data_IF_828993912581
#
_entry.id   IF_828993912581
#
_cell.length_a   1.000
_cell.length_b   1.000
_cell.length_c   1.000
_cell.angle_alpha   90.00
_cell.angle_beta   90.00
_cell.angle_gamma   90.00
#
_symmetry.space_group_name_H-M   'P 1'
#
loop_
_entity.id
_entity.type
_entity.pdbx_description
1 polymer ?
#
# COMPACT_ATOMS: atom_id res chain seq x y z
N UNK A 1 -7.19 -7.21 -1.92
CA UNK A 1 -6.23 -7.52 -0.48
C UNK A 1 -5.28 -6.09 0.05
N UNK A 2 -5.58 -6.28 1.14
CA UNK A 2 -5.37 -5.21 1.73
C UNK A 2 -4.52 -5.54 3.05
N UNK A 3 -3.33 -4.85 3.34
CA UNK A 3 -2.07 -5.81 4.53
C UNK A 3 -2.28 -4.43 5.54
N UNK A 4 -2.19 -4.51 6.55
CA UNK A 4 -2.44 -4.33 7.87
C UNK A 4 -1.29 -3.93 8.78
N UNK A 5 -0.50 -2.99 9.29
CA UNK A 5 0.51 -3.28 10.05
C UNK A 5 0.44 -2.45 11.37
N UNK A 6 0.64 -3.17 12.21
CA UNK A 6 0.51 -2.92 13.78
C UNK A 6 2.10 -2.94 14.20
N UNK A 7 2.07 -1.50 14.76
CA UNK A 7 3.70 -1.34 15.70
C UNK A 7 3.30 -1.39 16.94
N UNK A 8 4.32 -1.94 17.76
CA UNK A 8 3.95 -1.95 19.39
C UNK A 8 5.35 -1.42 19.65
N UNK A 9 4.72 -0.76 20.19
CA UNK A 9 5.99 -0.01 21.30
C UNK A 9 5.87 -0.85 22.67
N UNK A 10 6.94 -1.09 22.42
CA UNK A 10 7.31 -2.37 23.94
C UNK A 10 8.13 -1.75 24.53
N UNK A 11 6.88 -1.60 25.78
CA UNK A 11 7.19 -1.44 27.09
C UNK A 11 7.08 -2.08 28.00
N UNK A 12 7.75 -3.38 28.49
CA UNK A 12 7.84 -3.96 29.75
C UNK A 12 6.49 -4.36 30.23
N UNK A 13 5.62 -5.83 29.50
CA UNK A 13 5.13 -6.35 30.26
C UNK A 13 5.20 -8.06 30.19
N UNK A 14 5.55 -8.78 30.90
CA UNK A 14 6.64 -10.16 31.09
C UNK A 14 5.09 -10.69 31.39
N UNK A 15 4.31 -11.76 30.50
CA UNK A 15 3.50 -13.05 31.62
C UNK A 15 2.55 -13.38 29.86
N UNK A 16 3.01 -14.73 29.71
CA UNK A 16 2.17 -16.05 28.93
C UNK A 16 0.69 -15.66 28.45
N UNK A 17 0.43 -15.16 27.44
CA UNK A 17 -0.86 -15.87 26.67
C UNK A 17 -0.26 -16.90 25.26
N UNK A 18 -0.18 -18.00 24.95
CA UNK A 18 0.02 -18.60 23.97
C UNK A 18 -1.27 -18.58 23.25
N UNK A 19 -1.76 -17.96 22.71
CA UNK A 19 -2.69 -17.45 21.67
C UNK A 19 -2.06 -18.20 20.34
N UNK A 20 -2.36 -18.94 20.10
CA UNK A 20 -2.55 -20.03 18.72
C UNK A 20 -2.99 -19.22 17.51
N UNK A 21 -2.47 -19.03 16.59
CA UNK A 21 -2.85 -18.51 15.25
C UNK A 21 -4.12 -19.32 14.89
N UNK A 22 -5.59 -18.72 14.66
CA UNK A 22 -6.37 -19.13 14.27
C UNK A 22 -6.44 -20.10 13.36
N UNK A 23 -6.12 -21.06 12.62
CA UNK A 23 -5.84 -21.71 10.83
C UNK A 23 -7.29 -20.82 10.56
N UNK A 24 -6.99 -20.12 9.48
CA UNK A 24 -7.57 -19.52 8.19
C UNK A 24 -6.82 -20.17 7.24
N UNK A 25 -7.52 -21.32 7.10
CA UNK A 25 -7.32 -22.89 5.49
C UNK A 25 -7.72 -21.49 4.22
N UNK A 26 -6.65 -21.88 3.38
CA UNK A 26 -6.85 -21.76 2.26
C UNK A 26 -6.42 -20.75 1.13
N UNK A 27 -7.38 -19.24 1.42
CA UNK A 27 -7.27 -17.76 1.17
C UNK A 27 -5.76 -17.55 1.74
N UNK A 28 -5.41 -17.32 2.71
CA UNK A 28 -4.06 -16.87 2.98
C UNK A 28 -2.73 -17.66 2.48
N UNK A 29 -2.96 -18.46 2.07
CA UNK A 29 -1.79 -19.08 1.26
C UNK A 29 -1.98 -18.87 -0.03
N UNK A 30 -3.52 -18.25 -0.59
CA UNK A 30 -3.27 -17.72 -1.91
C UNK A 30 -2.27 -16.24 -2.08
N UNK A 31 -2.77 -15.68 -1.49
CA UNK A 31 -2.11 -14.28 -0.73
C UNK A 31 -0.89 -14.32 -0.89
N UNK A 32 -0.31 -15.22 0.11
CA UNK A 32 1.46 -15.53 0.20
C UNK A 32 1.79 -15.87 -0.74
N UNK A 33 1.34 -16.31 -2.08
CA UNK A 33 1.76 -16.89 -3.36
C UNK A 33 1.77 -15.43 -4.42
N UNK A 34 1.50 -14.43 -4.03
CA UNK A 34 1.54 -12.48 -4.24
C UNK A 34 3.37 -12.68 -4.37
N UNK A 35 4.23 -12.31 -4.93
CA UNK A 35 5.51 -12.89 -4.89
C UNK A 35 6.53 -11.88 -4.04
N UNK A 36 5.74 -10.65 -3.04
CA UNK A 36 6.39 -9.11 -2.85
C UNK A 36 5.79 -9.98 -1.17
N UNK A 37 4.77 -10.75 -1.38
CA UNK A 37 4.35 -10.84 0.74
C UNK A 37 4.98 -11.19 1.36
N UNK A 38 6.17 -12.01 1.13
CA UNK A 38 7.90 -12.63 1.82
C UNK A 38 8.59 -11.13 2.51
N UNK A 39 8.68 -10.58 1.37
CA UNK A 39 9.64 -9.13 1.80
C UNK A 39 9.31 -8.23 2.33
N UNK A 40 7.25 -7.90 2.25
CA UNK A 40 6.67 -7.30 3.42
C UNK A 40 6.98 -7.82 4.73
N UNK A 41 6.68 -9.01 4.64
CA UNK A 41 6.74 -9.50 6.52
C UNK A 41 8.12 -10.07 6.74
N UNK A 42 9.31 -9.70 6.15
CA UNK A 42 10.39 -9.25 6.24
C UNK A 42 11.29 -8.79 6.96
N UNK A 43 10.39 -7.18 6.23
CA UNK A 43 10.50 -6.06 6.36
C UNK A 43 10.01 -5.69 7.74
N UNK A 44 8.65 -5.95 7.64
CA UNK A 44 7.64 -5.70 9.22
C UNK A 44 8.70 -6.10 10.03
N UNK A 45 9.31 -7.66 10.15
CA UNK A 45 9.37 -8.17 11.43
C UNK A 45 11.26 -7.39 11.51
N UNK A 46 11.58 -6.94 10.73
CA UNK A 46 13.12 -6.06 11.10
C UNK A 46 12.79 -4.66 11.36
N UNK A 47 11.69 -4.16 11.78
CA UNK A 47 10.96 -3.38 12.09
C UNK A 47 9.80 -3.18 13.78
N UNK A 48 10.10 -4.46 14.22
CA UNK A 48 8.92 -5.10 15.01
C UNK A 48 7.59 -4.81 14.90
N UNK A 49 7.15 -4.91 13.49
CA UNK A 49 5.75 -4.83 13.15
C UNK A 49 5.06 -5.92 12.91
N UNK A 50 3.92 -6.42 13.15
CA UNK A 50 3.05 -7.59 12.36
C UNK A 50 2.36 -7.53 11.74
N UNK A 51 2.00 -7.88 10.50
CA UNK A 51 1.73 -7.58 9.31
C UNK A 51 0.13 -8.94 9.22
N UNK A 52 -0.63 -8.74 8.76
CA UNK A 52 -2.18 -9.57 8.61
C UNK A 52 -1.96 -9.28 7.31
N UNK A 53 -2.74 -10.58 6.49
CA UNK A 53 -3.84 -10.14 4.93
C UNK A 53 -5.05 -9.99 5.46
N UNK A 54 -5.47 -9.12 4.70
CA UNK A 54 -7.18 -8.76 4.74
C UNK A 54 -7.45 -9.30 3.09
N UNK A 55 -8.48 -9.71 2.85
CA UNK A 55 -9.03 -10.29 1.36
C UNK A 55 -10.63 -9.35 2.03
N UNK A 56 -10.77 -8.69 0.93
CA UNK A 56 -11.96 -8.09 0.61
C UNK A 56 -12.40 -8.46 -1.13
N UNK A 57 -13.35 -8.69 -0.98
CA UNK A 57 -14.08 -9.62 -2.75
C UNK A 57 -15.36 -8.70 -2.82
N UNK A 58 -15.57 -8.22 -2.06
CA UNK A 58 -16.78 -7.48 -3.03
C UNK A 58 -16.99 -5.77 -2.04
N UNK A 59 -17.91 -4.85 -2.64
CA UNK A 59 -17.70 -3.53 -1.91
C UNK A 59 -18.47 -3.82 -0.53
N UNK A 60 -19.27 -4.36 0.42
CA UNK A 60 -19.61 -4.67 1.41
C UNK A 60 -18.56 -4.74 2.32
N UNK A 61 -17.70 -5.59 2.10
CA UNK A 61 -16.60 -6.10 2.68
C UNK A 61 -15.68 -4.92 3.18
N UNK A 62 -15.75 -3.73 2.43
CA UNK A 62 -15.00 -2.82 2.67
C UNK A 62 -15.05 -2.10 3.61
N UNK A 63 -16.38 -1.66 4.16
CA UNK A 63 -16.81 -1.10 5.30
C UNK A 63 -16.28 -1.96 6.62
N UNK A 64 -16.68 -3.19 6.27
CA UNK A 64 -16.99 -4.66 7.74
C UNK A 64 -15.28 -4.51 8.25
N UNK A 65 -14.23 -4.79 6.63
CA UNK A 65 -13.38 -4.93 7.53
C UNK A 65 -12.64 -4.23 7.76
N UNK A 66 -12.57 -3.00 7.04
CA UNK A 66 -11.75 -1.57 7.72
C UNK A 66 -12.73 -0.96 9.11
N UNK A 67 -14.01 -1.41 9.24
CA UNK A 67 -14.28 -0.57 10.34
C UNK A 67 -13.19 -1.57 12.07
N UNK A 68 -12.92 -2.74 11.28
CA UNK A 68 -12.66 -3.85 12.78
C UNK A 68 -11.08 -3.56 12.96
N UNK A 69 -10.99 -2.27 12.11
CA UNK A 69 -9.30 -1.97 12.55
C UNK A 69 -9.53 -1.24 14.03
N UNK A 70 -8.24 -1.96 14.53
CA UNK A 70 -7.92 -1.17 16.26
C UNK A 70 -7.29 0.39 16.18
N UNK A 71 -6.74 0.92 16.98
CA UNK A 71 -5.95 2.25 17.04
C UNK A 71 -4.68 1.20 17.33
N UNK A 72 -3.87 2.31 16.26
CA UNK A 72 -2.68 2.28 15.99
C UNK A 72 -2.16 1.16 14.76
N UNK A 73 -3.46 0.71 13.94
CA UNK A 73 -3.23 -0.28 12.66
C UNK A 73 -3.16 0.94 11.86
N UNK A 74 -2.50 0.60 10.66
CA UNK A 74 -2.45 0.82 9.47
C UNK A 74 -2.77 0.19 8.59
N UNK A 75 -3.19 0.49 7.01
CA UNK A 75 -3.24 -0.43 5.75
C UNK A 75 -2.70 -0.41 5.10
N UNK A 76 -2.27 -1.04 4.25
CA UNK A 76 -1.16 -0.92 2.81
C UNK A 76 -2.13 -1.44 1.80
N UNK A 77 -2.63 -1.02 0.30
CA UNK A 77 -2.95 -1.22 -0.14
C UNK A 77 -1.92 -1.78 -1.44
N UNK A 78 -1.66 -2.86 -2.13
CA UNK A 78 -1.03 -2.93 -2.90
C UNK A 78 -1.89 -3.35 -4.44
N UNK A 79 -0.92 -2.90 -5.18
CA UNK A 79 -1.81 -2.93 -7.09
C UNK A 79 -2.91 -3.84 -6.95
N UNK A 80 -3.83 -3.01 -7.18
CA UNK A 80 -5.25 -4.06 -7.16
C UNK A 80 -6.73 -2.97 -7.98
N UNK A 81 -6.79 -3.58 -8.97
CA UNK A 81 -8.17 -2.88 -9.77
C UNK A 81 -9.52 -2.32 -9.11
N UNK A 82 -9.66 -3.72 -8.20
CA UNK A 82 -11.01 -3.33 -7.63
C UNK A 82 -10.87 -2.51 -6.24
N UNK A 83 -9.42 -2.54 -5.44
CA UNK A 83 -9.15 -1.32 -4.49
C UNK A 83 -9.28 0.40 -5.41
N UNK A 84 -8.53 0.11 -6.46
CA UNK A 84 -8.44 1.60 -7.47
C UNK A 84 -9.81 2.13 -7.80
N UNK A 85 -11.46 1.37 -8.39
CA UNK A 85 -12.09 1.40 -8.52
C UNK A 85 -13.37 2.22 -7.67
N UNK A 86 -12.81 1.33 -5.95
CA UNK A 86 -13.61 2.08 -5.02
C UNK A 86 -12.49 2.32 -4.05
N UNK A 87 -11.64 3.33 -4.30
CA UNK A 87 -10.96 4.25 -3.83
C UNK A 87 -11.88 5.45 -3.03
N UNK A 88 -12.30 6.23 -4.10
CA UNK A 88 -13.26 7.34 -2.83
C UNK A 88 -13.43 6.60 -1.37
N UNK A 89 -14.60 5.60 -1.99
CA UNK A 89 -15.23 5.09 -0.93
C UNK A 89 -14.24 4.31 0.21
N UNK A 90 -13.23 3.85 -0.07
CA UNK A 90 -12.20 3.47 1.05
C UNK A 90 -11.20 4.75 1.48
N UNK A 91 -11.24 6.01 0.79
CA UNK A 91 -10.47 6.80 1.74
C UNK A 91 -11.24 7.68 2.73
N UNK A 92 -12.65 7.50 2.53
CA UNK A 92 -13.90 8.17 3.16
C UNK A 92 -13.27 7.15 4.14
N UNK A 93 -13.91 6.07 4.54
CA UNK A 93 -13.76 5.15 5.29
C UNK A 93 -12.81 4.77 6.39
N UNK A 94 -11.35 5.27 6.01
CA UNK A 94 -10.11 5.60 6.67
C UNK A 94 -10.02 6.81 7.13
N UNK A 95 -10.51 7.71 6.46
CA UNK A 95 -10.47 9.07 7.42
C UNK A 95 -11.53 8.53 8.35
N UNK A 96 -12.47 8.38 8.42
CA UNK A 96 -13.95 8.52 9.57
C UNK A 96 -12.64 7.56 10.51
N UNK A 97 -12.44 6.32 9.94
CA UNK A 97 -12.24 5.65 11.27
C UNK A 97 -10.71 5.63 11.84
N UNK A 98 -10.11 7.16 11.30
CA UNK A 98 -8.77 7.20 11.64
C UNK A 98 -7.85 6.73 11.21
N UNK A 99 -7.55 5.76 10.07
CA UNK A 99 -6.64 4.62 10.11
C UNK A 99 -5.59 5.43 8.68
N UNK A 100 -4.64 5.64 9.07
CA UNK A 100 -3.40 5.82 8.09
C UNK A 100 -3.64 4.28 6.78
N UNK A 101 -3.96 5.36 6.14
CA UNK A 101 -3.51 4.42 4.31
C UNK A 101 -2.15 4.83 3.75
N UNK A 102 -1.59 3.47 3.32
CA UNK A 102 -0.48 3.59 2.36
C UNK A 102 -0.87 2.84 0.79
N UNK A 103 -1.10 3.86 -0.20
CA UNK A 103 -1.23 3.11 -1.38
C UNK A 103 -0.34 3.22 -2.59
N UNK A 104 -0.48 2.49 -3.51
CA UNK A 104 0.17 2.07 -4.72
C UNK A 104 0.68 3.10 -5.93
N UNK A 105 -0.35 4.46 -5.56
CA UNK A 105 -0.60 5.29 -6.71
C UNK A 105 -1.21 6.84 -6.61
N UNK A 106 -0.27 7.96 -7.19
CA UNK A 106 -0.61 8.97 -6.62
C UNK A 106 -2.05 9.69 -6.30
N UNK A 107 -2.61 9.04 -7.60
CA UNK A 107 -4.17 9.52 -7.51
C UNK A 107 -4.79 9.05 -6.52
N UNK A 108 -4.43 8.16 -5.72
CA UNK A 108 -5.29 7.92 -4.16
C UNK A 108 -5.09 9.13 -3.42
N UNK A 109 -3.67 9.22 -3.05
CA UNK A 109 -3.42 10.64 -2.24
C UNK A 109 -4.04 12.02 -3.24
N UNK A 110 -3.94 12.22 -4.43
CA UNK A 110 -4.77 13.21 -4.94
C UNK A 110 -5.96 13.51 -4.24
N UNK A 111 -6.61 12.44 -4.21
CA UNK A 111 -8.21 12.29 -4.27
C UNK A 111 -8.49 12.06 -2.46
N UNK A 112 -7.43 12.38 -1.68
CA UNK A 112 -7.83 12.67 -0.24
C UNK A 112 -6.96 11.81 0.47
N UNK A 113 -6.32 10.30 -0.16
CA UNK A 113 -5.63 9.65 0.90
C UNK A 113 -4.27 10.13 1.70
N UNK A 114 -4.07 9.73 2.41
CA UNK A 114 -2.39 9.94 3.25
C UNK A 114 -1.08 9.88 2.85
N UNK A 115 -0.63 8.92 1.70
CA UNK A 115 0.74 8.51 1.71
C UNK A 115 0.43 7.59 0.44
N UNK A 116 1.20 7.92 -0.94
CA UNK A 116 1.48 7.04 -1.69
C UNK A 116 3.29 6.37 -1.91
N UNK A 117 3.67 5.33 -2.33
CA UNK A 117 4.51 4.97 -3.03
C UNK A 117 4.30 3.71 -4.07
N UNK A 118 4.27 4.50 -4.98
CA UNK A 118 4.92 3.49 -6.04
C UNK A 118 5.28 3.95 -7.39
N UNK A 119 4.82 2.87 -9.11
CA UNK A 119 5.55 3.19 -9.58
C UNK A 119 5.13 5.05 -10.27
N UNK A 120 6.13 5.58 -10.69
CA UNK A 120 5.80 7.19 -11.76
C UNK A 120 5.11 6.49 -13.22
N UNK A 121 3.46 6.20 -12.97
CA UNK A 121 3.12 5.75 -14.17
C UNK A 121 3.18 6.95 -15.36
N UNK A 122 3.14 7.70 -15.53
CA UNK A 122 3.37 8.76 -17.07
C UNK A 122 4.78 8.29 -17.34
N UNK A 123 5.88 8.00 -16.61
CA UNK A 123 7.22 7.76 -16.95
C UNK A 123 6.73 6.45 -17.94
N UNK A 124 6.16 5.64 -17.26
CA UNK A 124 6.28 3.96 -17.52
C UNK A 124 5.43 3.97 -18.90
N UNK A 125 4.48 5.20 -19.27
CA UNK A 125 3.94 5.15 -20.68
C UNK A 125 4.97 5.77 -21.32
N UNK A 126 5.59 6.71 -20.66
CA UNK A 126 6.91 7.25 -21.52
C UNK A 126 7.44 6.32 -22.62
N UNK A 127 7.88 5.22 -21.20
CA UNK A 127 8.77 4.39 -21.84
C UNK A 127 7.72 3.17 -23.01
N UNK A 128 6.59 2.92 -22.70
CA UNK A 128 6.34 2.31 -23.70
C UNK A 128 6.03 2.84 -24.87
N UNK A 129 5.65 4.11 -24.51
CA UNK A 129 5.96 4.74 -26.23
C UNK A 129 7.51 4.49 -26.74
N UNK A 130 8.53 4.66 -26.42
CA UNK A 130 9.55 4.38 -27.20
C UNK A 130 9.79 3.17 -27.76
N UNK A 131 8.90 2.00 -27.12
CA UNK A 131 9.01 1.01 -27.42
C UNK A 131 8.21 0.72 -28.42
N UNK A 132 6.88 1.38 -28.29
CA UNK A 132 6.07 1.23 -29.87
C UNK A 132 6.92 2.50 -31.51
N UNK A 133 7.71 3.72 -30.64
CA UNK A 133 8.47 3.89 -32.36
C UNK A 133 9.05 3.27 -32.26
N UNK A 134 10.06 2.05 -31.62
CA UNK A 134 10.78 1.27 -32.22
C UNK A 134 10.36 0.73 -33.13
N UNK A 135 9.49 -0.61 -32.40
CA UNK A 135 8.69 -1.41 -33.14
C UNK A 135 8.29 -0.73 -34.66
N UNK A 136 7.52 0.31 -34.89
CA UNK A 136 7.03 1.22 -35.90
C UNK A 136 8.24 1.30 -36.80
N UNK A 137 9.14 1.54 -36.77
CA UNK A 137 10.15 1.75 -37.56
C UNK A 137 11.03 0.50 -37.38
N UNK A 138 10.25 -0.77 -36.89
CA UNK A 138 11.04 -1.81 -37.66
C UNK A 138 11.94 -2.78 -36.80
N UNK A 139 11.77 -2.35 -35.48
CA UNK A 139 12.95 -3.08 -34.59
C UNK A 139 11.52 -4.65 -34.41
N UNK A 140 12.20 -5.38 -34.52
CA UNK A 140 11.07 -6.95 -34.03
C UNK A 140 11.24 -7.01 -32.59
N UNK A 141 10.01 -7.07 -32.34
CA UNK A 141 9.82 -7.08 -30.53
C UNK A 141 10.47 -8.01 -29.73
N UNK A 142 11.37 -9.30 -30.39
CA UNK A 142 11.95 -10.51 -29.79
C UNK A 142 13.32 -9.68 -29.24
N UNK A 143 13.71 -8.40 -30.33
CA UNK A 143 15.02 -8.00 -29.76
C UNK A 143 15.14 -6.93 -28.52
N UNK A 144 13.33 -6.48 -27.87
CA UNK A 144 13.51 -5.61 -27.39
C UNK A 144 13.82 -5.80 -26.07
N UNK A 145 14.69 -5.63 -24.95
CA UNK A 145 14.55 -6.00 -23.34
C UNK A 145 14.00 -5.81 -22.69
N UNK A 146 13.43 -6.70 -22.07
CA UNK A 146 12.33 -6.51 -21.07
C UNK A 146 12.82 -5.38 -19.99
N UNK A 147 11.73 -4.44 -19.72
CA UNK A 147 12.41 -3.39 -18.84
C UNK A 147 11.50 -3.39 -17.66
N UNK A 148 12.27 -3.80 -15.99
CA UNK A 148 11.00 -3.25 -15.07
C UNK A 148 11.23 -1.35 -14.59
N UNK A 149 10.00 -0.90 -14.15
CA UNK A 149 9.89 0.18 -13.58
C UNK A 149 11.13 0.45 -12.59
N UNK A 150 11.59 1.60 -13.34
CA UNK A 150 13.02 2.42 -12.18
C UNK A 150 12.50 3.38 -11.95
N UNK A 151 11.62 4.41 -11.96
CA UNK A 151 11.44 5.23 -11.49
C UNK A 151 9.60 5.25 -10.38
N UNK A 152 10.25 5.71 -9.30
CA UNK A 152 9.18 5.56 -8.05
C UNK A 152 8.75 6.79 -7.46
N UNK A 153 7.47 7.20 -6.74
CA UNK A 153 7.31 8.34 -6.75
C UNK A 153 6.58 8.00 -5.20
N UNK A 154 7.09 9.10 -4.84
CA UNK A 154 6.36 9.41 -2.74
C UNK A 154 5.96 10.64 -2.88
N UNK A 155 4.27 10.67 -2.29
CA UNK A 155 3.93 11.73 -2.18
C UNK A 155 2.95 11.32 -1.15
N UNK A 156 2.84 12.61 -0.39
CA UNK A 156 2.43 12.59 1.03
C UNK A 156 1.13 13.98 1.31
N UNK A 157 -0.05 13.45 1.44
CA UNK A 157 -1.11 14.38 1.71
C UNK A 157 -0.93 15.07 3.34
N UNK A 158 -0.44 16.31 3.58
CA UNK A 158 -0.70 16.77 4.91
C UNK A 158 -1.49 17.10 5.02
N UNK A 159 -2.70 17.33 4.71
CA UNK A 159 -3.75 18.23 5.17
C UNK A 159 -4.51 16.28 5.62
N UNK A 160 -4.60 15.57 4.78
CA UNK A 160 -4.67 14.14 5.61
C UNK A 160 -4.44 13.78 6.42
N UNK A 161 -2.68 13.78 6.72
CA UNK A 161 -1.86 13.79 7.95
C UNK A 161 -2.81 14.40 9.07
N UNK A 162 -2.69 15.82 9.21
CA UNK A 162 -3.29 16.35 9.66
C UNK A 162 -4.78 16.14 10.73
N UNK A 163 -5.84 16.18 9.65
CA UNK A 163 -7.29 15.39 9.95
C UNK A 163 -7.27 14.12 10.75
N UNK A 164 -6.28 13.42 10.30
CA UNK A 164 -5.67 12.25 11.28
C UNK A 164 -5.00 11.77 12.23
N UNK A 165 -4.52 13.18 12.97
CA UNK A 165 -3.29 13.47 14.04
C UNK A 165 -2.45 12.66 14.16
N UNK A 166 -1.71 13.18 12.96
CA UNK A 166 -0.62 12.48 12.59
C UNK A 166 0.84 13.54 12.29
N UNK A 167 1.98 13.05 12.86
CA UNK A 167 2.78 14.46 12.78
C UNK A 167 3.63 13.31 11.89
N UNK A 168 4.08 14.20 10.11
CA UNK A 168 4.69 13.03 9.34
C UNK A 168 6.10 13.53 9.89
N UNK A 169 7.20 12.57 10.01
CA UNK A 169 8.62 13.19 10.08
C UNK A 169 8.84 13.40 9.10
N UNK A 170 10.21 15.06 9.69
CA UNK A 170 10.64 16.11 8.54
C UNK A 170 11.34 14.88 6.83
N UNK A 171 12.45 13.33 8.00
CA UNK A 171 13.10 12.73 7.13
C UNK A 171 12.25 11.79 6.44
N UNK A 172 10.92 11.91 6.34
CA UNK A 172 10.06 11.36 5.36
C UNK A 172 9.64 12.24 4.20
N UNK A 173 9.35 13.98 4.55
CA UNK A 173 8.86 14.72 3.39
C UNK A 173 10.55 15.26 2.78
N UNK A 174 11.25 14.91 3.41
CA UNK A 174 12.63 15.47 2.89
C UNK A 174 12.61 14.25 1.47
N UNK A 175 12.41 13.24 1.61
CA UNK A 175 12.30 12.02 0.63
C UNK A 175 11.26 12.00 -0.38
N UNK A 176 10.10 12.94 -0.19
CA UNK A 176 8.56 12.88 -0.27
C UNK A 176 8.95 13.65 -2.05
N UNK A 177 8.53 12.93 -3.03
CA UNK A 177 8.61 13.85 -4.58
C UNK A 177 7.44 15.18 -4.73
N UNK A 178 6.36 14.72 -4.03
CA UNK A 178 5.56 15.83 -3.84
C UNK A 178 4.74 15.42 -2.66
N UNK A 179 4.69 16.75 -2.19
CA UNK A 179 3.62 17.10 -0.26
C UNK A 179 3.00 17.79 -0.79
N UNK A 180 1.14 17.08 -0.85
CA UNK A 180 -0.05 18.25 -0.74
C UNK A 180 -0.35 18.79 0.80
N UNK A 181 -0.71 20.38 0.74
CA UNK A 181 -1.05 20.73 1.47
C UNK A 181 -2.30 21.68 1.77
#
# INVERSE_FOLDING_TARGET
MAATAQGDRARDYSRSNHHKPAQSTGTAERSRAVGYMPSVEDAARSMGISVSVVEIRNPIEIEEKLSGLKPHQGVIFPPNSFIAAHRARIIELLTRFRVPGVYFARFFVSDGGLISYGIDQPDLFRQGGRYVDRILRGTNPADLPAQSPTKFELVVNLKTAKALGLEVPATLLARADEVIE
#
